data_IF_909723701797
#
_entry.id   IF_909723701797
#
_cell.length_a   1.000
_cell.length_b   1.000
_cell.length_c   1.000
_cell.angle_alpha   90.00
_cell.angle_beta   90.00
_cell.angle_gamma   90.00
#
_symmetry.space_group_name_H-M   'P 1'
#
loop_
_entity.id
_entity.type
_entity.pdbx_description
1 polymer ?
#
# COMPACT_ATOMS: atom_id res chain seq x y z
N UNK A 1 4.89 -11.67 -18.96
CA UNK A 1 3.35 -11.33 -18.48
C UNK A 1 3.54 -10.30 -17.60
N UNK A 2 3.57 -9.16 -17.49
CA UNK A 2 3.72 -8.23 -16.53
C UNK A 2 2.51 -7.54 -15.78
N UNK A 3 2.73 -6.70 -14.72
CA UNK A 3 1.58 -5.78 -14.12
C UNK A 3 2.63 -4.90 -13.71
N UNK A 4 1.91 -3.67 -12.87
CA UNK A 4 2.20 -2.48 -12.52
C UNK A 4 1.23 -2.27 -11.08
N UNK A 5 1.64 -2.44 -10.03
CA UNK A 5 1.27 -2.11 -8.64
C UNK A 5 2.21 -0.68 -8.53
N UNK A 6 0.56 -0.54 -7.25
CA UNK A 6 0.99 0.54 -5.91
C UNK A 6 1.15 -0.07 -4.72
N UNK A 7 1.60 -0.04 -4.06
CA UNK A 7 2.38 -0.56 -2.84
C UNK A 7 3.18 0.68 -1.81
N UNK A 8 3.00 0.63 -0.58
CA UNK A 8 3.50 1.31 0.84
C UNK A 8 5.01 1.31 0.66
N UNK A 9 6.04 2.13 0.13
CA UNK A 9 7.31 2.03 -0.30
C UNK A 9 8.46 1.84 0.59
N UNK A 10 7.98 1.97 2.09
CA UNK A 10 8.38 1.53 3.31
C UNK A 10 8.70 -0.23 3.57
N UNK A 11 7.32 -0.70 3.36
CA UNK A 11 6.79 -1.88 3.87
C UNK A 11 7.08 -2.97 2.65
N UNK A 12 7.50 -2.50 1.28
CA UNK A 12 8.13 -2.50 0.49
C UNK A 12 9.57 -3.33 0.40
N UNK A 13 10.31 -2.26 1.23
CA UNK A 13 11.52 -1.95 1.22
C UNK A 13 11.76 -3.27 2.69
N UNK A 14 10.99 -3.57 3.68
CA UNK A 14 10.93 -3.98 4.90
C UNK A 14 11.19 -5.74 4.82
N UNK A 15 11.93 -6.58 5.40
CA UNK A 15 12.37 -7.92 5.20
C UNK A 15 11.46 -8.68 5.89
N UNK A 16 10.66 -8.03 6.85
CA UNK A 16 9.08 -8.51 7.48
C UNK A 16 8.17 -8.94 6.72
N UNK A 17 7.81 -8.27 5.50
CA UNK A 17 6.91 -8.36 4.36
C UNK A 17 6.87 -9.56 3.41
N UNK A 18 6.48 -8.90 2.89
CA UNK A 18 6.62 -10.50 1.15
C UNK A 18 6.26 -11.74 1.22
N UNK A 19 6.18 -12.20 2.45
CA UNK A 19 6.23 -13.59 3.42
C UNK A 19 4.49 -13.70 2.61
N UNK A 20 3.99 -15.09 2.36
CA UNK A 20 2.44 -16.14 2.35
C UNK A 20 1.72 -15.21 4.16
N UNK A 21 2.20 -15.16 5.28
CA UNK A 21 1.56 -14.83 6.20
C UNK A 21 1.45 -13.34 6.68
N UNK A 22 2.44 -12.34 5.56
CA UNK A 22 2.94 -10.98 6.08
C UNK A 22 2.83 -10.49 4.57
N UNK A 23 2.12 -10.30 3.88
CA UNK A 23 2.36 -9.57 2.35
C UNK A 23 2.44 -8.38 2.46
N UNK A 24 2.87 -7.77 1.14
CA UNK A 24 3.31 -6.13 1.17
C UNK A 24 1.46 -5.77 0.78
N UNK A 25 0.90 -4.47 1.48
CA UNK A 25 -0.66 -4.20 0.95
C UNK A 25 -0.43 -3.70 -0.64
N UNK A 26 -1.21 -4.52 -1.67
CA UNK A 26 -1.48 -3.64 -3.00
C UNK A 26 -2.54 -2.66 -2.80
N UNK A 27 -2.19 -1.43 -3.14
CA UNK A 27 -3.71 -0.57 -2.82
C UNK A 27 -4.04 -0.22 -4.36
N UNK A 28 -3.41 -0.68 -5.35
CA UNK A 28 -3.44 -0.40 -6.58
C UNK A 28 -2.92 -1.72 -8.06
N UNK A 29 -3.23 -2.65 -8.67
CA UNK A 29 -2.53 -3.13 -9.86
C UNK A 29 -3.05 -2.77 -10.94
N UNK A 30 -2.35 -2.99 -12.52
CA UNK A 30 -2.55 -2.46 -13.16
C UNK A 30 -2.08 -4.13 -14.34
N UNK A 31 -2.30 -4.80 -15.13
CA UNK A 31 -2.32 -5.53 -16.47
C UNK A 31 -0.99 -4.52 -17.44
N UNK A 32 -0.10 -4.99 -17.56
CA UNK A 32 0.86 -4.46 -18.57
C UNK A 32 0.69 -5.53 -19.92
N UNK A 33 0.73 -6.79 -19.93
CA UNK A 33 1.12 -7.58 -20.63
C UNK A 33 0.23 -8.80 -20.42
N UNK A 34 -0.36 -9.84 -21.52
CA UNK A 34 -0.26 -11.09 -21.31
C UNK A 34 -1.81 -11.44 -20.64
N UNK A 35 -2.43 -10.80 -19.25
CA UNK A 35 -3.24 -11.07 -18.50
C UNK A 35 -4.27 -10.52 -19.07
N UNK A 36 -5.26 -11.37 -19.69
CA UNK A 36 -6.98 -12.10 -19.60
C UNK A 36 -7.23 -12.58 -19.01
N UNK A 37 -6.95 -12.76 -17.74
CA UNK A 37 -7.70 -13.68 -16.21
C UNK A 37 -7.35 -12.96 -15.11
N UNK A 38 -6.77 -11.96 -15.11
CA UNK A 38 -6.44 -10.42 -13.78
C UNK A 38 -7.97 -10.46 -13.72
N UNK A 39 -9.39 -10.74 -14.02
CA UNK A 39 -10.44 -9.34 -13.99
C UNK A 39 -10.17 -8.62 -13.95
N UNK A 40 -9.08 -7.25 -14.84
CA UNK A 40 -8.52 -6.29 -14.44
C UNK A 40 -9.67 -5.72 -16.18
N UNK A 41 -10.19 -5.98 -16.48
CA UNK A 41 -10.79 -5.79 -18.01
C UNK A 41 -11.73 -4.14 -17.71
N UNK A 42 -11.88 -3.98 -16.12
CA UNK A 42 -12.34 -2.01 -15.95
C UNK A 42 -10.95 -1.62 -15.49
N UNK A 43 -10.34 -1.06 -17.13
CA UNK A 43 -9.73 0.06 -16.34
C UNK A 43 -10.45 1.41 -15.44
N UNK A 44 -10.33 1.11 -14.21
CA UNK A 44 -10.84 1.72 -13.11
C UNK A 44 -9.59 3.16 -12.55
N UNK A 45 -9.36 3.76 -13.41
CA UNK A 45 -8.31 4.94 -13.31
C UNK A 45 -9.33 5.62 -11.61
N UNK A 46 -8.29 4.95 -10.96
CA UNK A 46 -9.25 5.91 -9.47
C UNK A 46 -8.42 6.87 -9.22
N UNK A 47 -9.37 7.77 -8.68
CA UNK A 47 -9.21 9.50 -9.19
C UNK A 47 -8.10 9.51 -7.48
N UNK A 48 -7.26 10.38 -7.70
CA UNK A 48 -5.73 10.40 -6.33
C UNK A 48 -6.83 10.39 -5.70
N UNK A 49 -7.81 11.30 -5.19
CA UNK A 49 -8.30 11.66 -4.16
C UNK A 49 -9.29 10.58 -3.23
N UNK A 50 -9.90 9.21 -4.23
CA UNK A 50 -10.00 7.91 -3.57
C UNK A 50 -9.01 7.30 -2.93
N UNK A 51 -7.39 6.92 -3.77
CA UNK A 51 -6.59 6.35 -3.44
C UNK A 51 -6.25 7.08 -2.08
N UNK A 52 -6.32 8.66 -1.99
CA UNK A 52 -5.63 9.34 -0.53
C UNK A 52 -6.31 8.30 0.04
N UNK A 53 -8.24 8.23 -0.08
CA UNK A 53 -8.96 7.80 1.30
C UNK A 53 -8.45 6.28 1.75
N UNK A 54 -8.16 5.73 0.86
CA UNK A 54 -7.89 4.12 1.16
C UNK A 54 -6.79 4.14 1.74
N UNK A 55 -5.42 4.69 1.29
CA UNK A 55 -4.08 5.31 1.70
C UNK A 55 -4.49 5.12 3.70
N UNK A 56 -5.58 6.51 3.38
CA UNK A 56 -5.66 7.15 5.15
C UNK A 56 -6.38 5.90 5.68
N UNK A 57 -7.29 5.18 5.61
CA UNK A 57 -8.09 4.16 6.03
C UNK A 57 -7.15 3.08 6.55
N UNK A 58 -6.28 2.69 5.57
CA UNK A 58 -5.29 1.74 5.78
C UNK A 58 -4.50 2.08 6.83
N UNK A 59 -3.96 3.53 7.34
CA UNK A 59 -2.87 3.76 7.91
C UNK A 59 -3.33 3.89 9.08
N UNK A 60 -4.92 4.47 9.09
CA UNK A 60 -5.75 4.52 10.35
C UNK A 60 -5.85 3.22 11.27
N UNK A 61 -6.80 2.41 10.36
CA UNK A 61 -7.59 1.17 10.87
C UNK A 61 -7.08 -0.05 10.22
N UNK A 62 -6.27 -0.49 9.17
CA UNK A 62 -5.78 -1.57 9.25
C UNK A 62 -4.58 -1.92 9.46
N UNK A 63 -3.22 -1.00 9.91
CA UNK A 63 -2.03 -1.03 10.56
C UNK A 63 -2.23 -0.64 11.99
N UNK A 64 -1.84 -1.34 13.10
CA UNK A 64 -2.07 -1.63 14.42
C UNK A 64 -1.27 -0.63 14.26
N UNK A 65 -1.37 0.29 15.71
CA UNK A 65 -0.62 1.08 16.49
C UNK A 65 0.78 0.95 16.61
N UNK A 66 0.75 -0.16 16.91
CA UNK A 66 2.55 -0.81 16.83
C UNK A 66 2.99 -0.74 16.01
N UNK A 67 2.66 -1.40 15.00
CA UNK A 67 3.26 -1.07 13.29
C UNK A 67 3.76 0.31 12.94
N UNK A 68 2.01 1.20 12.88
CA UNK A 68 2.17 2.29 12.48
C UNK A 68 3.51 2.89 12.95
N UNK A 69 3.49 2.88 14.21
CA UNK A 69 4.95 3.33 15.30
C UNK A 69 6.51 2.81 14.56
N UNK A 70 6.33 1.51 14.39
CA UNK A 70 7.69 1.08 14.17
C UNK A 70 8.15 1.22 12.99
N UNK A 71 7.06 1.81 11.95
CA UNK A 71 7.21 1.97 10.46
C UNK A 71 7.67 3.47 10.03
N UNK A 72 6.50 4.30 10.97
CA UNK A 72 6.56 6.03 10.51
C UNK A 72 6.95 6.83 12.04
N UNK A 73 6.99 6.30 13.37
CA UNK A 73 7.53 6.37 14.43
C UNK A 73 8.17 8.14 14.26
N UNK A 74 9.28 7.73 14.13
CA UNK A 74 10.75 8.46 13.59
C UNK A 74 10.21 9.83 12.66
N UNK A 75 9.73 9.56 11.54
CA UNK A 75 8.83 10.32 10.63
C UNK A 75 7.58 11.47 11.17
N UNK A 76 7.40 11.09 11.80
CA UNK A 76 6.25 11.56 13.24
C UNK A 76 6.83 12.57 13.82
N UNK A 77 8.14 12.13 14.65
CA UNK A 77 8.79 13.08 15.16
C UNK A 77 9.80 14.16 14.44
N UNK A 78 9.74 13.64 13.77
CA UNK A 78 10.78 14.66 12.53
C UNK A 78 10.11 15.52 11.78
N UNK A 79 9.17 15.04 11.82
CA UNK A 79 7.76 16.20 11.18
C UNK A 79 6.87 16.69 12.12
N UNK A 80 7.14 16.88 13.18
CA UNK A 80 6.62 17.63 14.44
C UNK A 80 5.56 17.18 14.45
N UNK A 81 4.36 16.32 14.14
CA UNK A 81 3.47 16.19 14.01
C UNK A 81 3.26 14.91 15.12
N UNK A 82 2.28 15.37 16.70
CA UNK A 82 2.12 14.72 17.55
C UNK A 82 1.04 13.56 17.37
N UNK A 83 0.67 12.38 17.53
CA UNK A 83 -0.46 11.50 17.55
C UNK A 83 -1.52 12.26 18.05
#
# INVERSE_FOLDING_TARGET
>A
KSFSAYVNRQQWQDPTYGTKDNPVPIFFKRALSGHETLDMDNFITIKPSVNKKLVELYLAHELSSKEFNRLYGEDMKRLGLKD
#
